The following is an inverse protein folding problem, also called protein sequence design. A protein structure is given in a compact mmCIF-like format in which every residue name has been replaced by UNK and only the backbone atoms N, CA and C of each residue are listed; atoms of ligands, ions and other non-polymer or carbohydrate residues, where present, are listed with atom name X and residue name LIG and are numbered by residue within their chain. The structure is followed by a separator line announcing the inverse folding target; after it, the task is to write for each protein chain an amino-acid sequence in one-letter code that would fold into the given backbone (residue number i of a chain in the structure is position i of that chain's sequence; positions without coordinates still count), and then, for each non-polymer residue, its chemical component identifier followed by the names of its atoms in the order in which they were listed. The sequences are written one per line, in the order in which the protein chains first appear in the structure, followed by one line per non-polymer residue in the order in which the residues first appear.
data_IF_010983404630
#
_entry.id   IF_010983404630
#
_cell.length_a   1.000
_cell.length_b   1.000
_cell.length_c   1.000
_cell.angle_alpha   90.00
_cell.angle_beta   90.00
_cell.angle_gamma   90.00
#
_symmetry.space_group_name_H-M   'P 1'
#
loop_
_entity.id
_entity.type
_entity.pdbx_description
1 polymer ?
#
# COMPACT_ATOMS: atom_id res chain seq x y z
N UNK A 1 -15.21 0.47 -0.35
CA UNK A 1 -14.41 -0.21 -0.20
C UNK A 1 -13.09 0.82 0.85
N UNK A 2 -12.32 0.41 1.31
CA UNK A 2 -11.34 0.55 2.44
C UNK A 2 -9.86 0.63 1.91
N UNK A 3 -9.18 1.35 1.51
CA UNK A 3 -7.58 1.32 1.00
C UNK A 3 -6.79 1.72 2.08
N UNK A 4 -5.60 1.07 1.91
CA UNK A 4 -3.85 0.65 2.94
C UNK A 4 -3.08 1.11 2.23
N UNK A 5 -2.47 2.13 2.20
CA UNK A 5 -1.27 2.24 1.25
C UNK A 5 0.05 2.57 2.17
N UNK A 6 1.21 1.97 1.43
CA UNK A 6 2.73 2.06 2.22
C UNK A 6 3.22 2.14 0.77
N UNK A 7 4.75 2.61 1.30
CA UNK A 7 5.42 3.31 -0.17
C UNK A 7 6.70 1.94 -0.34
N UNK A 8 7.69 1.75 -1.22
CA UNK A 8 9.14 1.26 -1.01
C UNK A 8 9.72 1.59 -2.37
N UNK A 9 11.00 1.65 -2.01
CA UNK A 9 12.35 1.92 -2.58
C UNK A 9 12.93 1.06 -3.27
N UNK A 10 12.61 0.43 -4.53
CA UNK A 10 13.40 -0.68 -5.28
C UNK A 10 14.46 0.03 -6.59
N UNK A 11 14.87 1.05 -6.57
CA UNK A 11 15.32 1.16 -7.69
C UNK A 11 14.42 2.23 -8.27
N UNK A 12 13.03 1.83 -8.59
CA UNK A 12 12.30 3.18 -9.03
C UNK A 12 11.48 3.32 -7.34
N UNK A 13 10.38 3.98 -7.57
CA UNK A 13 9.79 4.45 -6.47
C UNK A 13 8.25 4.00 -6.17
N UNK A 14 8.00 3.04 -5.62
CA UNK A 14 6.73 2.72 -5.50
C UNK A 14 5.46 2.85 -4.69
N UNK A 15 4.31 3.01 -4.80
CA UNK A 15 3.12 2.87 -3.80
C UNK A 15 2.18 1.82 -3.97
N UNK A 16 1.99 1.53 -2.90
CA UNK A 16 1.22 0.41 -2.77
C UNK A 16 -0.26 0.50 -2.09
N UNK A 17 -1.20 0.84 -2.96
CA UNK A 17 -2.83 0.40 -2.26
C UNK A 17 -3.47 -0.56 -1.93
N UNK A 18 -3.80 -1.02 -0.93
CA UNK A 18 -4.44 -2.54 -1.08
C UNK A 18 -5.47 -2.08 -0.84
N UNK A 19 -6.69 -2.58 -1.22
CA UNK A 19 -8.21 -2.39 -0.98
C UNK A 19 -8.86 -4.00 -0.51
N UNK A 20 -10.08 -2.99 0.31
CA UNK A 20 -10.38 -4.51 0.67
C UNK A 20 -12.12 -3.94 1.06
N UNK A 21 -13.35 -4.66 1.10
CA UNK A 21 -14.50 -4.71 1.78
C UNK A 21 -14.44 -4.74 3.27
N UNK A 22 -15.31 -3.46 3.39
CA UNK A 22 -15.16 -3.05 4.83
C UNK A 22 -16.03 -4.09 5.77
N UNK A 23 -16.69 -5.77 5.50
CA UNK A 23 -17.21 -6.19 5.93
C UNK A 23 -16.05 -6.99 6.65
N UNK A 24 -15.01 -7.39 5.86
CA UNK A 24 -13.57 -8.14 5.90
C UNK A 24 -12.94 -7.85 6.62
N UNK A 25 -12.55 -6.49 6.84
CA UNK A 25 -11.72 -5.81 7.64
C UNK A 25 -11.49 -6.49 8.47
N UNK A 26 -12.45 -6.64 9.43
CA UNK A 26 -12.15 -7.45 10.62
C UNK A 26 -11.71 -8.47 11.07
N UNK A 27 -11.88 -9.47 9.82
CA UNK A 27 -11.30 -10.47 10.40
C UNK A 27 -9.89 -10.96 9.57
N UNK A 28 -9.84 -9.70 8.47
CA UNK A 28 -8.20 -9.41 7.64
C UNK A 28 -7.59 -9.24 8.61
N UNK A 29 -7.85 -7.89 9.65
CA UNK A 29 -6.72 -7.44 10.89
C UNK A 29 -6.54 -8.83 12.15
N UNK A 30 -7.52 -9.85 12.47
CA UNK A 30 -7.13 -10.88 13.17
C UNK A 30 -6.33 -11.42 12.73
N UNK A 31 -6.45 -11.95 11.21
CA UNK A 31 -5.62 -12.70 10.35
C UNK A 31 -4.41 -12.47 10.57
N UNK A 32 -3.80 -10.81 10.23
CA UNK A 32 -2.93 -10.37 10.43
C UNK A 32 -1.98 -10.61 11.38
N UNK A 33 -2.53 -10.28 12.25
CA UNK A 33 -2.34 -9.94 13.98
C UNK A 33 -1.74 -11.34 14.62
N UNK A 34 -2.17 -12.67 13.68
CA UNK A 34 -1.70 -14.06 13.83
C UNK A 34 -0.78 -14.14 13.46
N UNK A 35 -0.75 -13.74 12.26
CA UNK A 35 0.10 -14.45 11.29
C UNK A 35 1.97 -13.56 11.74
N UNK A 36 1.91 -12.25 12.45
CA UNK A 36 2.63 -11.75 12.76
C UNK A 36 3.66 -12.81 14.21
N UNK A 37 5.01 -12.13 13.68
CA UNK A 37 6.07 -13.11 15.07
C UNK A 37 5.52 -12.44 16.61
N UNK A 38 5.71 -13.92 17.27
CA UNK A 38 5.50 -13.58 18.50
C UNK A 38 6.16 -12.11 19.37
N UNK A 39 6.15 -11.78 19.57
CA UNK A 39 6.03 -10.14 20.88
C UNK A 39 6.65 -8.91 19.61
N UNK A 40 6.52 -9.40 18.47
CA UNK A 40 6.32 -8.22 17.28
C UNK A 40 5.50 -7.57 17.33
N UNK A 41 5.82 -6.04 17.00
CA UNK A 41 4.79 -5.15 17.09
C UNK A 41 4.03 -4.69 16.15
N UNK A 42 4.46 -4.94 14.80
CA UNK A 42 4.41 -5.35 13.22
C UNK A 42 5.26 -6.28 12.20
N UNK A 43 4.38 -7.09 11.27
CA UNK A 43 5.31 -7.34 9.99
C UNK A 43 5.61 -6.24 9.37
N UNK A 44 6.83 -6.43 8.65
CA UNK A 44 7.80 -5.55 8.23
C UNK A 44 8.87 -6.40 7.49
N UNK A 45 8.64 -6.29 6.20
CA UNK A 45 9.15 -7.47 5.23
C UNK A 45 10.85 -7.64 5.18
N UNK A 46 11.21 -6.23 5.51
CA UNK A 46 13.19 -6.15 5.51
C UNK A 46 13.35 -6.79 7.18
N UNK A 47 12.57 -6.96 7.84
CA UNK A 47 13.13 -7.79 8.83
C UNK A 47 12.85 -9.21 8.90
N UNK A 48 11.22 -9.31 8.48
CA UNK A 48 10.41 -10.57 8.28
C UNK A 48 10.95 -11.31 7.33
N UNK A 49 11.67 -11.08 6.41
CA UNK A 49 12.01 -11.71 4.73
C UNK A 49 12.15 -13.29 4.86
N UNK A 50 12.63 -13.86 5.99
CA UNK A 50 13.03 -15.37 6.40
C UNK A 50 11.54 -16.04 6.21
N UNK A 51 10.61 -14.83 7.18
CA UNK A 51 9.31 -15.80 6.87
C UNK A 51 8.32 -15.28 5.75
N UNK A 52 8.80 -14.77 4.73
CA UNK A 52 8.31 -14.43 3.21
C UNK A 52 7.28 -15.43 3.10
N UNK A 53 7.52 -16.62 2.59
CA UNK A 53 6.45 -17.21 1.70
C UNK A 53 5.06 -17.64 3.15
N UNK A 54 5.58 -18.02 4.57
CA UNK A 54 4.15 -17.92 5.86
C UNK A 54 3.38 -16.31 5.29
N UNK A 55 4.36 -15.56 5.20
CA UNK A 55 4.08 -14.09 5.16
C UNK A 55 2.93 -13.57 3.77
N UNK A 56 3.12 -13.76 3.02
CA UNK A 56 2.77 -13.75 1.15
C UNK A 56 1.24 -14.66 1.37
N UNK A 57 1.78 -16.00 1.61
CA UNK A 57 0.94 -16.90 1.91
C UNK A 57 -0.46 -16.14 2.48
N UNK A 58 -0.36 -15.93 3.61
CA UNK A 58 -1.42 -15.54 4.60
C UNK A 58 -1.69 -13.96 4.17
N UNK A 59 -1.55 -13.33 3.47
CA UNK A 59 -2.03 -12.04 2.78
C UNK A 59 -2.41 -12.70 1.65
N UNK A 60 -1.89 -12.92 0.61
CA UNK A 60 -2.76 -13.58 -0.68
C UNK A 60 -4.47 -14.22 -0.22
N UNK A 61 -4.26 -15.16 0.79
CA UNK A 61 -5.33 -15.29 1.55
C UNK A 61 -6.05 -14.58 1.91
N UNK A 62 -6.28 -13.35 1.75
CA UNK A 62 -7.57 -12.34 2.17
C UNK A 62 -7.87 -11.81 1.17
N UNK A 63 -9.31 -11.45 1.17
CA UNK A 63 -9.53 -11.17 0.19
C UNK A 63 -9.21 -9.29 -0.28
N UNK A 64 -8.15 -9.18 -0.58
CA UNK A 64 -7.83 -7.85 -0.59
C UNK A 64 -7.05 -7.63 -2.83
N UNK A 65 -7.78 -6.59 -2.74
CA UNK A 65 -6.97 -6.32 -3.96
C UNK A 65 -5.63 -5.33 -3.90
N UNK A 66 -4.94 -5.43 -5.00
CA UNK A 66 -3.91 -4.20 -4.36
C UNK A 66 -3.42 -3.30 -6.06
N UNK A 67 -3.37 -2.08 -5.74
CA UNK A 67 -3.02 -1.25 -6.75
C UNK A 67 -1.34 -0.59 -6.58
N UNK A 68 -0.52 -1.00 -7.72
CA UNK A 68 0.77 -0.48 -7.44
C UNK A 68 1.44 0.11 -8.77
N UNK A 69 1.49 1.57 -7.65
CA UNK A 69 1.95 2.20 -8.68
C UNK A 69 3.42 2.69 -8.46
N UNK A 70 3.92 2.63 -10.21
CA UNK A 70 5.62 2.81 -10.17
C UNK A 70 5.63 3.39 -10.70
N UNK A 71 6.53 4.65 -9.72
CA UNK A 71 7.33 6.10 -10.71
C UNK A 71 8.53 5.67 -10.73
N UNK A 72 8.87 5.85 -11.77
CA UNK A 72 10.28 5.69 -12.55
C UNK A 72 11.46 7.01 -12.40
N UNK A 73 12.42 6.81 -10.98
CA UNK A 73 13.81 7.61 -10.21
C UNK A 73 14.13 8.10 -11.58
N UNK A 74 15.36 7.27 -12.41
CA UNK A 74 15.96 8.09 -13.52
C UNK A 74 16.77 9.15 -13.14
N UNK A 75 17.35 9.14 -11.44
CA UNK A 75 18.00 10.48 -10.93
C UNK A 75 17.36 11.53 -10.98
N UNK A 76 15.51 11.67 -11.06
CA UNK A 76 14.72 12.96 -10.33
C UNK A 76 14.41 13.01 -9.09
N UNK A 77 14.50 14.00 -8.59
CA UNK A 77 13.85 14.16 -6.83
C UNK A 77 12.76 12.60 -6.61
N UNK A 78 13.28 12.16 -5.52
CA UNK A 78 12.32 11.18 -5.31
C UNK A 78 10.95 11.57 -4.83
N UNK A 79 10.58 12.91 -4.27
CA UNK A 79 9.89 13.58 -3.76
C UNK A 79 8.94 14.03 -5.04
N UNK A 80 9.26 14.12 -6.23
CA UNK A 80 8.33 14.01 -7.67
C UNK A 80 7.97 12.84 -8.35
N UNK A 81 8.98 11.61 -7.49
CA UNK A 81 8.10 10.39 -8.03
C UNK A 81 7.21 10.08 -6.76
N UNK A 82 7.52 10.46 -5.55
CA UNK A 82 6.26 10.20 -4.85
C UNK A 82 5.24 10.83 -5.15
N UNK A 83 5.25 12.37 -5.60
CA UNK A 83 3.99 13.06 -5.56
C UNK A 83 3.30 12.38 -6.76
N UNK A 84 3.88 12.08 -7.99
CA UNK A 84 3.14 11.93 -8.78
C UNK A 84 2.33 10.03 -8.64
N UNK A 85 2.80 9.35 -7.67
CA UNK A 85 2.47 8.25 -7.62
C UNK A 85 1.29 8.54 -6.70
N UNK A 86 1.08 9.70 -5.46
CA UNK A 86 0.16 9.29 -4.56
C UNK A 86 -1.05 9.96 -5.47
N UNK A 87 -0.72 11.35 -6.40
CA UNK A 87 -1.56 11.87 -7.23
C UNK A 87 -2.30 10.68 -7.50
N UNK A 88 -2.04 9.86 -8.67
CA UNK A 88 -2.84 8.75 -9.71
C UNK A 88 -3.24 7.80 -8.31
N UNK A 89 -2.86 7.01 -7.73
CA UNK A 89 -3.08 6.33 -6.71
C UNK A 89 -4.64 7.17 -6.06
N UNK A 90 -4.37 8.38 -5.51
CA UNK A 90 -6.00 8.74 -4.99
C UNK A 90 -6.73 9.05 -6.30
N UNK A 91 -6.71 9.40 -7.06
CA UNK A 91 -7.57 9.87 -8.56
C UNK A 91 -8.02 8.34 -9.16
N UNK A 92 -6.97 7.45 -9.12
CA UNK A 92 -7.72 5.91 -9.10
C UNK A 92 -8.79 5.73 -7.89
N UNK A 93 -8.37 5.32 -6.88
CA UNK A 93 -8.67 4.99 -5.44
C UNK A 93 -10.77 5.67 -5.13
N UNK A 94 -10.34 7.08 -6.00
CA UNK A 94 -11.70 7.87 -5.89
C UNK A 94 -12.32 7.44 -6.75
N UNK A 95 -12.38 7.34 -7.86
CA UNK A 95 -12.88 6.73 -9.35
C UNK A 95 -13.55 5.04 -8.71
N UNK A 96 -12.77 4.08 -7.93
CA UNK A 96 -12.85 2.95 -7.66
C UNK A 96 -14.31 3.00 -6.16
N UNK A 97 -14.49 4.57 -5.89
CA UNK A 97 -15.39 4.33 -4.88
C UNK A 97 -14.91 4.04 -3.59
N UNK A 98 -13.18 4.26 -3.13
CA UNK A 98 -13.23 4.41 -2.08
C UNK A 98 -13.71 5.04 -1.04
N UNK A 99 -13.99 4.98 0.27
CA UNK A 99 -14.66 5.33 0.99
C UNK A 99 -13.66 6.06 2.26
N UNK A 100 -12.35 5.24 2.13
CA UNK A 100 -11.41 5.14 3.42
C UNK A 100 -10.51 5.48 2.89
N UNK A 101 -9.43 6.12 3.18
CA UNK A 101 -7.88 6.06 2.76
C UNK A 101 -6.99 6.04 4.40
N UNK A 102 -5.94 4.77 4.70
CA UNK A 102 -5.31 5.12 5.74
C UNK A 102 -3.64 5.14 4.91
N UNK A 103 -2.70 5.62 5.16
CA UNK A 103 -1.32 5.60 4.73
C UNK A 103 -0.45 5.80 5.85
N UNK A 104 0.94 4.94 5.76
CA UNK A 104 1.41 4.86 6.42
C UNK A 104 2.21 6.07 6.73
N UNK A 105 2.14 6.67 8.24
CA UNK A 105 2.99 7.69 8.90
C UNK A 105 4.35 8.09 8.30
N UNK A 106 4.87 9.13 8.37
CA UNK A 106 6.37 9.44 7.74
C UNK A 106 6.72 10.68 7.92
N UNK A 107 8.36 11.08 8.27
CA UNK A 107 8.18 12.76 8.12
C UNK A 107 7.80 13.15 6.67
N UNK A 108 6.87 13.13 5.87
CA UNK A 108 6.39 13.67 4.72
C UNK A 108 5.09 14.03 4.30
N UNK A 109 4.17 13.63 5.79
CA UNK A 109 2.87 13.36 5.77
C UNK A 109 2.33 15.01 5.62
N UNK A 110 2.66 16.15 5.74
CA UNK A 110 2.86 17.70 5.27
C UNK A 110 2.48 17.78 4.01
N UNK A 111 3.39 17.73 3.05
CA UNK A 111 3.37 17.90 1.86
C UNK A 111 2.56 16.69 0.90
N UNK A 112 2.52 15.15 1.71
CA UNK A 112 1.47 14.36 1.32
C UNK A 112 -0.20 14.43 1.60
N UNK A 113 0.00 15.34 2.42
CA UNK A 113 -1.45 16.11 2.97
C UNK A 113 -1.91 17.08 1.87
N UNK A 114 -0.96 18.19 0.96
CA UNK A 114 -0.92 18.65 0.19
C UNK A 114 -1.67 18.04 -1.34
N UNK A 115 -0.81 16.95 -1.94
CA UNK A 115 -0.85 16.64 -2.93
C UNK A 115 -2.24 15.88 -2.74
N UNK A 116 -2.63 14.76 -1.99
CA UNK A 116 -3.70 14.08 -1.67
C UNK A 116 -4.98 15.53 -1.82
N UNK A 117 -5.04 16.35 -1.03
CA UNK A 117 -5.97 17.23 -1.05
C UNK A 117 -6.14 17.49 -2.66
N UNK A 118 -5.01 18.20 -3.17
CA UNK A 118 -5.15 18.56 -4.37
C UNK A 118 -5.66 17.39 -5.41
N UNK A 119 -5.33 16.19 -5.91
CA UNK A 119 -5.36 14.80 -6.46
C UNK A 119 -7.16 14.66 -6.38
N UNK A 120 -7.53 14.63 -4.69
CA UNK A 120 -9.28 14.97 -4.58
C UNK A 120 -10.06 15.64 -5.30
N UNK A 121 -9.58 17.08 -5.10
CA UNK A 121 -10.47 18.05 -5.56
C UNK A 121 -9.95 17.82 -7.25
N UNK A 122 -9.16 17.46 -8.19
CA UNK A 122 -9.36 17.53 -9.52
C UNK A 122 -9.78 16.13 -10.23
N UNK A 123 -9.94 15.53 -9.16
CA UNK A 123 -10.88 13.93 -9.54
C UNK A 123 -11.88 13.96 -10.13
N UNK A 124 -12.58 13.25 -10.29
CA UNK A 124 -14.20 13.06 -10.48
C UNK A 124 -15.12 12.31 -9.64
N UNK A 125 -14.37 11.81 -9.01
CA UNK A 125 -14.78 10.98 -7.81
C UNK A 125 -16.07 12.22 -6.91
N UNK A 126 -16.56 11.44 -5.79
CA UNK A 126 -17.37 11.94 -4.90
C UNK A 126 -16.07 12.43 -3.80
N UNK A 127 -14.71 12.03 -4.06
CA UNK A 127 -13.96 12.08 -2.59
C UNK A 127 -13.87 11.20 -1.34
N UNK A 128 -12.99 11.02 -0.65
CA UNK A 128 -13.07 10.13 0.52
C UNK A 128 -11.92 10.60 1.73
N UNK A 129 -12.22 11.10 3.17
CA UNK A 129 -11.49 10.87 3.91
C UNK A 129 -10.17 10.23 4.17
N UNK A 130 -8.94 10.75 4.43
CA UNK A 130 -8.05 9.78 4.41
C UNK A 130 -6.76 10.19 5.78
N UNK A 131 -6.09 9.58 6.26
CA UNK A 131 -5.38 9.66 7.60
C UNK A 131 -4.02 8.80 7.53
N UNK A 132 -3.14 9.27 7.95
CA UNK A 132 -1.79 9.21 8.27
C UNK A 132 -2.09 8.16 9.31
N UNK A 133 -1.03 6.93 9.68
CA UNK A 133 -1.27 5.91 10.89
C UNK A 133 0.02 5.35 10.85
N UNK A 134 0.17 5.51 12.29
CA UNK A 134 1.71 4.19 12.56
C UNK A 134 0.79 3.26 12.56
N UNK A 135 2.54 1.93 11.99
CA UNK A 135 1.92 0.47 11.81
C UNK A 135 1.58 -0.40 12.39
N UNK A 136 1.81 -0.19 13.79
CA UNK A 136 1.28 -0.60 15.15
C UNK A 136 0.17 -0.67 15.77
N UNK A 137 -0.44 0.66 14.76
CA UNK A 137 -2.00 0.74 15.40
C UNK A 137 -2.91 0.47 14.54
N UNK A 138 -2.63 0.31 13.03
CA UNK A 138 -3.43 -0.29 11.97
C UNK A 138 -2.79 -1.72 11.32
N UNK A 139 -3.06 -2.77 11.62
CA UNK A 139 -2.27 -4.28 10.93
C UNK A 139 -2.43 -3.94 9.28
N UNK A 140 -3.55 -3.45 8.64
CA UNK A 140 -3.58 -3.36 7.30
C UNK A 140 -2.74 -2.82 6.32
N UNK A 141 -2.20 -1.36 7.09
CA UNK A 141 -1.05 -1.13 6.60
C UNK A 141 0.55 -1.91 6.33
N UNK A 142 0.44 -3.48 6.49
CA UNK A 142 1.45 -4.11 6.82
C UNK A 142 1.31 -4.82 5.42
N UNK A 143 -0.02 -5.04 5.02
CA UNK A 143 -0.26 -5.70 3.59
C UNK A 143 0.32 -4.98 2.22
N UNK A 144 0.40 -3.80 2.34
CA UNK A 144 1.09 -2.78 1.17
C UNK A 144 2.27 -2.67 1.34
N UNK A 145 3.22 -2.85 2.62
CA UNK A 145 4.83 -3.47 2.55
C UNK A 145 5.04 -4.67 2.49
N UNK A 146 3.98 -5.75 2.45
CA UNK A 146 4.29 -7.07 1.90
C UNK A 146 4.48 -7.02 0.47
N UNK A 147 3.13 -6.67 0.20
CA UNK A 147 3.23 -6.66 -1.62
C UNK A 147 4.03 -6.12 -2.47
N UNK A 148 3.91 -5.02 -1.98
CA UNK A 148 5.19 -3.82 -2.55
C UNK A 148 6.69 -4.46 -2.40
N UNK A 149 7.04 -4.78 -1.20
CA UNK A 149 8.59 -5.88 -1.21
C UNK A 149 8.39 -7.18 -2.07
N UNK A 150 7.19 -8.29 -1.75
CA UNK A 150 7.11 -9.11 -2.90
C UNK A 150 7.25 -8.87 -4.38
N UNK A 151 6.98 -7.68 -5.22
CA UNK A 151 6.68 -7.60 -6.27
C UNK A 151 8.15 -6.83 -6.73
N UNK A 152 8.71 -6.03 -5.65
CA UNK A 152 10.26 -5.58 -5.63
C UNK A 152 10.95 -6.93 -5.66
N UNK A 153 11.14 -7.99 -4.65
CA UNK A 153 12.37 -8.77 -4.59
C UNK A 153 11.93 -9.65 -6.08
N UNK A 154 11.02 -9.65 -6.42
CA UNK A 154 10.83 -10.61 -7.97
C UNK A 154 10.99 -11.65 -8.11
N UNK A 155 10.79 -12.54 -8.80
CA UNK A 155 11.20 -14.47 -8.91
C UNK A 155 9.40 -14.68 -8.51
N UNK A 156 10.01 -16.08 -7.47
CA UNK A 156 8.71 -16.13 -6.89
C UNK A 156 8.01 -15.72 -5.81
N UNK A 157 8.53 -14.43 -5.17
CA UNK A 157 7.79 -13.70 -4.69
C UNK A 157 6.96 -13.03 -5.36
N UNK A 158 7.19 -12.17 -6.47
CA UNK A 158 6.91 -11.54 -7.12
C UNK A 158 5.15 -12.71 -7.62
N UNK A 159 5.89 -13.63 -8.59
CA UNK A 159 4.52 -14.74 -8.94
C UNK A 159 3.72 -14.90 -8.04
N UNK A 160 4.03 -14.87 -7.04
CA UNK A 160 2.67 -15.64 -5.47
C UNK A 160 1.67 -14.00 -5.52
N UNK A 161 2.48 -13.05 -5.44
CA UNK A 161 1.09 -11.67 -4.94
C UNK A 161 0.66 -11.33 -7.14
N UNK A 162 0.72 -11.94 -8.10
CA UNK A 162 0.85 -11.23 -9.19
C UNK A 162 -0.92 -10.94 -9.46
N UNK A 163 -1.86 -12.18 -9.18
CA UNK A 163 -3.32 -12.85 -9.15
C UNK A 163 -4.33 -11.34 -8.57
N UNK A 164 -3.30 -10.61 -7.32
CA UNK A 164 -4.05 -9.74 -6.36
C UNK A 164 -3.42 -8.17 -7.04
N UNK A 165 -2.65 -7.90 -7.51
CA UNK A 165 -2.02 -6.92 -8.19
C UNK A 165 -2.47 -6.41 -9.82
N UNK A 166 -2.82 -5.19 -9.40
CA UNK A 166 -2.84 -4.33 -10.50
C UNK A 166 -1.82 -3.68 -10.92
N UNK A 167 -0.74 -3.59 -12.38
CA UNK A 167 0.67 -2.59 -12.05
C UNK A 167 0.21 -1.41 -12.66
N UNK A 168 0.27 0.30 -12.24
CA UNK A 168 0.45 1.79 -13.11
C UNK A 168 1.63 1.76 -12.68
N UNK A 169 2.12 1.76 -14.52
CA UNK A 169 3.83 2.74 -14.51
C UNK A 169 3.11 4.07 -15.11
N UNK A 170 4.25 5.17 -14.08
CA UNK A 170 4.01 6.54 -14.40
C UNK A 170 5.51 6.62 -15.28
N UNK A 171 5.19 7.53 -16.17
CA UNK A 171 6.24 8.51 -16.65
C UNK A 171 7.37 9.29 -15.85
#
# INVERSE_FOLDING_TARGET
MHAFADESRRGDYLVCAATIAPADLAEARKALKALRAPRAARIHMSHDSRRAHEIIRGVVALDVQAHLYVARLHGRPERRARDEALAAMVSDLDTMGVRQLWLESCDQDRQDRHVIRAALMASSGPGFPFRHAVPTSEPMLWVPDVIAWAWGKGGHHRKAVADIIEVHTLP
#
